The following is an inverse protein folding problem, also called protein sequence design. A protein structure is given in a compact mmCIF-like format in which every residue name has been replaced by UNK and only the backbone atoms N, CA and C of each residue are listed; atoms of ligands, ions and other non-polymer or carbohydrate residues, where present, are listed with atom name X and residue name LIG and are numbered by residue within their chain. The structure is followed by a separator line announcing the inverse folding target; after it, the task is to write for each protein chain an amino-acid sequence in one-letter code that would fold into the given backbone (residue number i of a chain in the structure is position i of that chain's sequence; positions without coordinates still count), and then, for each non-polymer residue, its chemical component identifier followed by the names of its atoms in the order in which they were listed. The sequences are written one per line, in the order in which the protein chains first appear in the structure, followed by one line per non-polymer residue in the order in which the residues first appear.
data_IF_188688417751
#
_entry.id   IF_188688417751
#
_cell.length_a   1.000
_cell.length_b   1.000
_cell.length_c   1.000
_cell.angle_alpha   90.00
_cell.angle_beta   90.00
_cell.angle_gamma   90.00
#
_symmetry.space_group_name_H-M   'P 1'
#
loop_
_entity.id
_entity.type
_entity.pdbx_description
1 polymer ?
#
# COMPACT_ATOMS: atom_id res chain seq x y z
N UNK A 1 -28.95 6.72 23.54
CA UNK A 1 -28.32 6.32 21.97
C UNK A 1 -27.14 7.22 22.22
N UNK A 2 -25.64 7.59 22.91
CA UNK A 2 -25.11 8.51 22.80
C UNK A 2 -24.14 8.56 22.07
N UNK A 3 -24.21 9.97 21.96
CA UNK A 3 -23.85 10.86 20.77
C UNK A 3 -21.89 10.84 20.83
N UNK A 4 -21.58 9.71 20.95
CA UNK A 4 -20.16 9.24 20.94
C UNK A 4 -19.63 10.33 19.95
N UNK A 5 -18.66 11.15 20.58
CA UNK A 5 -18.36 12.33 19.54
C UNK A 5 -17.31 11.59 18.14
N UNK A 6 -17.40 11.80 17.50
CA UNK A 6 -16.96 11.67 15.83
C UNK A 6 -15.53 11.26 15.72
N UNK A 7 -14.67 11.93 16.84
CA UNK A 7 -13.21 11.98 17.00
C UNK A 7 -12.86 11.59 18.03
N UNK A 8 -13.21 10.28 19.00
CA UNK A 8 -12.76 9.77 20.13
C UNK A 8 -11.39 9.48 19.51
N UNK A 9 -10.44 9.36 20.17
CA UNK A 9 -8.75 9.08 20.35
C UNK A 9 -8.52 7.36 19.82
N UNK A 10 -9.78 6.91 20.53
CA UNK A 10 -9.63 5.19 20.47
C UNK A 10 -10.05 4.67 18.81
N UNK A 11 -11.08 5.98 18.45
CA UNK A 11 -11.50 5.25 16.92
C UNK A 11 -10.58 5.67 16.05
N UNK A 12 -9.44 6.52 15.96
CA UNK A 12 -8.68 6.88 14.96
C UNK A 12 -6.92 5.62 15.60
N UNK A 13 -6.70 5.41 16.68
CA UNK A 13 -6.59 4.23 16.80
C UNK A 13 -6.44 2.82 16.16
N UNK A 14 -7.86 2.37 16.42
CA UNK A 14 -8.51 1.33 15.97
C UNK A 14 -8.59 1.21 14.51
N UNK A 15 -8.75 2.25 13.85
CA UNK A 15 -8.66 2.06 12.74
C UNK A 15 -7.37 2.26 11.83
N UNK A 16 -5.92 2.69 12.41
CA UNK A 16 -4.63 2.68 11.94
C UNK A 16 -3.88 1.44 12.22
N UNK A 17 -4.71 0.31 13.47
CA UNK A 17 -4.32 -0.76 13.52
C UNK A 17 -4.83 -1.45 12.69
N UNK A 18 -6.37 -1.84 12.74
CA UNK A 18 -6.89 -2.43 11.40
C UNK A 18 -6.14 -2.27 9.55
N UNK A 19 -6.18 -0.86 9.54
CA UNK A 19 -5.29 -0.47 8.22
C UNK A 19 -3.94 -1.02 8.48
N UNK A 20 -3.13 -0.97 8.80
CA UNK A 20 -1.84 -1.33 9.26
C UNK A 20 -1.67 -3.00 9.30
N UNK A 21 -2.91 -3.47 9.68
CA UNK A 21 -2.33 -5.00 10.56
C UNK A 21 -3.18 -5.37 8.86
N UNK A 22 -4.45 -5.08 8.31
CA UNK A 22 -4.60 -5.49 6.59
C UNK A 22 -3.79 -5.49 5.37
N UNK A 23 -2.72 -4.46 5.78
CA UNK A 23 -1.63 -4.18 4.87
C UNK A 23 -0.83 -5.49 5.12
N UNK A 24 -0.56 -5.63 6.19
CA UNK A 24 0.62 -6.80 6.40
C UNK A 24 0.36 -7.81 6.38
N UNK A 25 -1.34 -8.64 6.26
CA UNK A 25 -1.52 -9.48 5.63
C UNK A 25 -0.97 -9.81 4.35
N UNK A 26 -1.76 -8.47 3.22
CA UNK A 26 -1.68 -8.25 2.08
C UNK A 26 -0.09 -8.46 1.97
N UNK A 27 0.54 -8.14 2.02
CA UNK A 27 2.36 -7.90 2.10
C UNK A 27 2.73 -9.55 2.34
N UNK A 28 2.33 -9.96 3.42
CA UNK A 28 2.69 -11.52 3.64
C UNK A 28 2.56 -12.72 2.64
N UNK A 29 0.87 -12.21 2.03
CA UNK A 29 0.37 -12.93 0.58
C UNK A 29 1.23 -13.30 -0.46
N UNK A 30 1.52 -11.69 -0.60
CA UNK A 30 2.48 -11.54 -1.69
C UNK A 30 3.42 -12.14 -1.80
N UNK A 31 4.43 -12.20 -0.77
CA UNK A 31 5.63 -12.47 -0.46
C UNK A 31 5.68 -14.05 -0.70
N UNK A 32 4.76 -14.49 0.34
CA UNK A 32 4.67 -16.01 0.57
C UNK A 32 4.11 -16.74 -1.06
N UNK A 33 3.66 -16.10 -1.81
CA UNK A 33 3.71 -15.89 -3.37
C UNK A 33 5.01 -16.11 -4.02
N UNK A 34 5.71 -14.94 -4.27
CA UNK A 34 6.93 -14.98 -4.66
C UNK A 34 7.69 -16.28 -3.95
N UNK A 35 7.67 -15.79 -2.91
CA UNK A 35 8.94 -16.87 -2.00
C UNK A 35 8.66 -18.46 -2.69
N UNK A 36 7.28 -18.77 -2.45
CA UNK A 36 7.26 -20.27 -3.22
C UNK A 36 7.16 -20.69 -4.58
N UNK A 37 7.30 -19.48 -5.98
CA UNK A 37 7.47 -19.12 -6.84
C UNK A 37 9.25 -19.81 -7.51
N UNK A 38 9.26 -21.48 -7.59
CA UNK A 38 10.34 -21.71 -8.47
C UNK A 38 10.46 -21.42 -9.86
N UNK A 39 11.19 -21.81 -10.68
CA UNK A 39 11.49 -21.92 -12.01
C UNK A 39 12.13 -23.35 -12.01
N UNK A 40 11.73 -24.68 -12.82
CA UNK A 40 12.40 -25.28 -13.25
C UNK A 40 12.53 -25.61 -14.35
N UNK A 41 13.60 -25.51 -15.29
CA UNK A 41 13.91 -25.26 -16.19
C UNK A 41 13.34 -26.12 -17.58
N UNK A 42 12.51 -26.79 -17.11
CA UNK A 42 12.00 -27.48 -18.17
C UNK A 42 10.25 -27.39 -18.31
N UNK A 43 10.08 -27.42 -17.13
CA UNK A 43 8.38 -27.37 -16.81
C UNK A 43 7.62 -26.09 -16.34
N UNK A 44 8.12 -25.12 -16.59
CA UNK A 44 7.76 -23.60 -16.15
C UNK A 44 7.39 -23.35 -14.90
N UNK A 45 6.76 -22.38 -14.11
CA UNK A 45 6.80 -22.25 -12.81
C UNK A 45 5.91 -23.17 -11.81
N UNK A 46 6.63 -23.19 -11.09
CA UNK A 46 5.67 -24.01 -10.03
C UNK A 46 6.04 -23.49 -8.27
N UNK A 47 4.80 -24.12 -7.33
CA UNK A 47 4.48 -23.34 -6.31
C UNK A 47 5.28 -24.71 -5.54
N UNK A 48 6.32 -24.45 -4.68
CA UNK A 48 7.04 -25.12 -3.86
C UNK A 48 7.28 -24.16 -2.23
N UNK A 49 7.09 -24.77 -1.47
CA UNK A 49 6.63 -24.22 0.29
C UNK A 49 8.01 -24.85 0.10
N UNK A 50 9.11 -23.86 1.08
CA UNK A 50 10.38 -23.97 1.18
C UNK A 50 10.09 -22.99 3.02
N UNK A 51 10.91 -23.79 3.91
CA UNK A 51 11.36 -23.15 5.11
C UNK A 51 11.86 -21.76 5.36
N UNK A 52 12.24 -21.60 4.04
CA UNK A 52 12.62 -19.76 4.01
C UNK A 52 11.71 -19.30 3.54
N UNK A 53 10.53 -19.81 3.01
CA UNK A 53 8.92 -18.80 3.15
C UNK A 53 8.82 -17.61 4.11
N UNK A 54 8.38 -18.85 5.51
CA UNK A 54 7.52 -18.02 6.79
C UNK A 54 8.65 -17.09 6.98
N UNK A 55 10.29 -17.13 6.65
CA UNK A 55 11.61 -15.92 7.01
C UNK A 55 10.76 -14.99 6.35
N UNK A 56 10.67 -14.66 5.06
CA UNK A 56 10.40 -13.53 4.34
C UNK A 56 9.28 -12.76 4.36
N UNK A 57 8.19 -14.19 5.17
CA UNK A 57 6.45 -13.60 5.07
C UNK A 57 7.19 -12.44 6.81
N UNK A 58 7.68 -12.95 7.57
CA UNK A 58 7.95 -11.81 8.65
C UNK A 58 8.48 -11.15 8.05
N UNK A 59 10.07 -11.22 7.31
CA UNK A 59 10.48 -9.32 7.12
C UNK A 59 9.63 -9.01 6.40
N UNK A 60 8.59 -9.12 5.05
CA UNK A 60 7.96 -8.34 4.34
C UNK A 60 6.94 -7.56 5.96
N UNK A 61 6.17 -8.19 6.67
CA UNK A 61 5.20 -7.80 7.63
C UNK A 61 6.20 -7.10 8.40
N UNK A 62 7.01 -7.32 8.88
CA UNK A 62 8.14 -6.27 9.46
C UNK A 62 8.64 -4.98 8.78
N UNK A 63 8.98 -4.89 7.39
CA UNK A 63 9.19 -3.48 6.79
C UNK A 63 7.71 -2.97 6.62
N UNK A 64 6.55 -3.66 6.58
CA UNK A 64 5.37 -3.16 6.00
C UNK A 64 5.25 -1.98 7.24
N UNK A 65 4.92 -2.96 8.77
CA UNK A 65 5.05 -2.55 9.93
C UNK A 65 6.22 -1.12 10.46
N UNK A 66 7.02 -1.20 9.85
CA UNK A 66 7.65 -0.01 9.76
C UNK A 66 7.64 1.22 8.83
N UNK A 67 6.98 0.86 8.03
CA UNK A 67 6.56 1.75 7.07
C UNK A 67 5.40 2.77 7.72
N UNK A 68 4.40 2.08 8.05
CA UNK A 68 3.15 2.80 8.69
C UNK A 68 3.72 3.24 10.09
N UNK A 69 4.74 2.68 10.72
CA UNK A 69 4.82 3.90 11.77
C UNK A 69 5.57 4.81 11.24
N UNK A 70 5.97 5.36 10.28
CA UNK A 70 6.92 6.12 9.80
C UNK A 70 5.35 7.59 9.15
N UNK A 71 4.38 6.55 8.45
CA UNK A 71 3.59 7.42 7.51
C UNK A 71 2.69 8.11 9.00
N UNK A 72 2.60 7.26 10.23
CA UNK A 72 1.84 7.73 10.96
C UNK A 72 2.39 8.98 12.27
N UNK A 73 3.83 8.50 12.21
CA UNK A 73 4.37 9.49 12.58
C UNK A 73 4.72 10.90 11.91
N UNK A 74 4.50 10.83 10.37
CA UNK A 74 4.56 12.50 9.71
C UNK A 74 3.12 12.70 10.09
N UNK A 75 2.19 11.78 9.54
CA UNK A 75 0.83 12.75 10.01
C UNK A 75 0.61 13.18 11.29
N UNK A 76 1.19 12.84 12.21
CA UNK A 76 0.63 13.42 13.66
C UNK A 76 1.49 14.64 13.89
N UNK A 77 2.65 14.42 13.34
CA UNK A 77 4.10 15.70 13.45
C UNK A 77 4.39 16.22 12.40
N UNK A 78 3.84 16.94 11.51
CA UNK A 78 4.74 16.93 9.87
C UNK A 78 5.50 17.95 10.16
N UNK A 79 6.75 17.20 10.05
CA UNK A 79 8.17 18.07 9.79
C UNK A 79 8.99 17.92 8.91
N UNK A 80 9.13 18.86 8.12
CA UNK A 80 10.23 19.18 7.06
C UNK A 80 10.73 17.77 6.49
N UNK A 81 11.60 17.50 7.41
CA UNK A 81 12.21 16.38 7.78
C UNK A 81 11.74 15.15 7.59
N UNK A 82 10.49 14.95 8.26
CA UNK A 82 9.97 13.70 8.38
C UNK A 82 9.31 13.36 6.83
N UNK A 83 8.60 14.67 6.25
CA UNK A 83 7.99 13.90 5.26
C UNK A 83 9.63 13.61 3.83
N UNK A 84 10.38 14.38 4.08
CA UNK A 84 11.50 14.16 3.18
C UNK A 84 12.06 12.45 3.50
N UNK A 85 12.17 12.35 4.37
CA UNK A 85 12.57 10.96 4.70
C UNK A 85 11.45 9.66 4.39
N UNK A 86 9.84 10.00 4.68
CA UNK A 86 8.95 9.05 4.18
C UNK A 86 9.31 9.28 2.76
N UNK A 87 9.46 10.42 2.38
CA UNK A 87 9.31 10.25 0.68
C UNK A 87 10.38 9.56 0.09
N UNK A 88 11.67 9.44 0.93
CA UNK A 88 12.59 8.57 0.23
C UNK A 88 12.75 7.12 0.55
N UNK A 89 11.72 6.65 1.66
CA UNK A 89 11.36 5.48 2.31
C UNK A 89 10.32 5.01 0.99
N UNK A 90 9.59 5.63 1.07
CA UNK A 90 8.49 5.29 -0.43
C UNK A 90 9.01 5.18 -1.85
N UNK A 91 9.74 5.83 -2.27
CA UNK A 91 10.55 6.15 -3.41
C UNK A 91 11.33 5.05 -3.56
N UNK A 92 12.32 4.25 -2.43
CA UNK A 92 12.94 3.04 -2.26
C UNK A 92 12.09 1.92 -2.57
N UNK A 93 10.75 1.93 -2.11
CA UNK A 93 9.52 0.94 -2.12
C UNK A 93 8.85 1.09 -3.79
N UNK A 94 9.28 1.94 -4.36
CA UNK A 94 8.73 1.88 -5.48
C UNK A 94 9.91 1.61 -6.75
N UNK A 95 11.17 1.71 -6.59
CA UNK A 95 11.84 1.63 -7.30
C UNK A 95 12.24 0.34 -6.72
N UNK A 96 12.24 -0.40 -5.88
CA UNK A 96 12.13 -2.26 -5.64
C UNK A 96 10.89 -2.74 -5.94
N UNK A 97 9.97 -2.29 -6.14
CA UNK A 97 8.53 -2.92 -7.17
C UNK A 97 9.11 -2.89 -8.39
N UNK A 98 9.60 -1.52 -9.04
CA UNK A 98 9.95 -1.83 -10.38
C UNK A 98 11.12 -2.58 -10.62
N UNK A 99 12.15 -3.04 -9.82
CA UNK A 99 13.38 -3.43 -9.72
C UNK A 99 12.64 -5.08 -9.65
N UNK A 100 11.65 -5.50 -9.26
CA UNK A 100 11.33 -6.82 -9.08
C UNK A 100 10.32 -7.16 -9.88
N UNK A 101 9.63 -5.93 -10.51
CA UNK A 101 8.79 -6.38 -11.67
C UNK A 101 9.51 -6.60 -12.83
N UNK A 102 10.73 -5.64 -13.16
CA UNK A 102 11.44 -5.71 -14.01
C UNK A 102 12.30 -7.04 -14.58
N UNK A 103 12.93 -7.71 -13.26
CA UNK A 103 13.80 -8.86 -13.06
C UNK A 103 12.98 -10.06 -13.71
N UNK A 104 11.87 -10.06 -13.29
CA UNK A 104 11.12 -11.34 -14.41
C UNK A 104 10.75 -11.06 -16.12
N UNK A 105 10.71 -10.15 -16.54
CA UNK A 105 11.06 -9.59 -17.60
C UNK A 105 12.09 -10.47 -18.58
N UNK A 106 13.50 -10.76 -18.06
CA UNK A 106 14.42 -11.13 -18.54
C UNK A 106 14.15 -12.54 -19.12
N UNK A 107 13.39 -13.13 -18.72
CA UNK A 107 13.22 -14.76 -18.56
C UNK A 107 12.02 -14.89 -19.77
N UNK A 108 11.11 -13.75 -19.61
CA UNK A 108 9.88 -13.89 -20.76
C UNK A 108 10.19 -14.13 -22.19
N UNK A 109 9.89 -15.04 -22.83
CA UNK A 109 10.18 -14.68 -24.63
C UNK A 109 9.17 -13.76 -25.04
N UNK A 110 9.96 -13.94 -26.41
CA UNK A 110 10.05 -11.93 -26.85
C UNK A 110 7.96 -11.60 -27.44
N UNK A 111 7.72 -12.74 -27.89
CA UNK A 111 6.59 -12.65 -28.24
C UNK A 111 5.31 -12.61 -27.19
N UNK A 112 5.75 -12.85 -26.07
CA UNK A 112 4.45 -12.65 -24.97
C UNK A 112 5.18 -11.00 -24.33
N UNK A 113 5.73 -10.62 -24.69
CA UNK A 113 5.88 -9.28 -23.49
C UNK A 113 5.23 -8.26 -24.18
N UNK A 114 4.29 -8.46 -25.32
CA UNK A 114 3.40 -7.20 -25.38
C UNK A 114 2.40 -8.16 -24.93
N UNK A 115 1.57 -8.99 -24.20
CA UNK A 115 0.58 -9.12 -23.66
C UNK A 115 0.31 -8.79 -22.18
N UNK A 116 2.16 -8.94 -21.56
CA UNK A 116 2.48 -8.64 -20.33
C UNK A 116 2.62 -7.45 -20.52
N UNK A 117 3.11 -6.81 -21.07
CA UNK A 117 3.54 -5.01 -20.86
C UNK A 117 1.67 -4.17 -21.13
N UNK A 118 1.07 -4.98 -22.22
CA UNK A 118 -0.64 -4.31 -22.36
C UNK A 118 -1.29 -4.35 -20.74
N UNK A 119 -1.05 -5.75 -20.45
CA UNK A 119 -2.19 -6.10 -18.88
C UNK A 119 -0.97 -5.04 -17.37
N UNK A 120 0.10 -4.52 -17.40
CA UNK A 120 0.94 -3.99 -17.06
C UNK A 120 0.61 -2.31 -17.02
N UNK A 121 0.62 -1.74 -18.39
CA UNK A 121 -0.10 -0.53 -18.60
C UNK A 121 -1.74 -0.54 -17.93
N UNK A 122 -2.71 -1.40 -18.35
CA UNK A 122 -3.95 -1.51 -18.11
C UNK A 122 -3.72 -1.32 -16.06
N UNK A 123 -3.17 -1.90 -15.53
CA UNK A 123 -3.14 -1.95 -14.07
C UNK A 123 -2.75 -0.97 -13.80
N UNK A 124 -1.79 -0.67 -14.56
CA UNK A 124 -1.10 1.01 -13.58
C UNK A 124 -2.31 2.14 -13.67
N UNK A 125 -3.04 2.28 -14.86
CA UNK A 125 -4.17 2.86 -15.42
C UNK A 125 -5.29 2.71 -14.52
N UNK A 126 -5.54 1.28 -13.94
CA UNK A 126 -7.18 1.05 -13.41
C UNK A 126 -6.58 1.42 -11.64
N UNK A 127 -5.41 0.98 -11.17
CA UNK A 127 -4.88 1.04 -9.69
C UNK A 127 -5.07 2.83 -9.63
N UNK A 128 -3.91 3.61 -10.61
CA UNK A 128 -3.98 5.01 -10.55
C UNK A 128 -5.48 5.69 -10.59
N UNK A 129 -6.26 5.30 -11.57
CA UNK A 129 -7.67 5.96 -10.99
C UNK A 129 -8.67 5.58 -10.57
N UNK A 130 -8.00 4.22 -9.70
CA UNK A 130 -8.57 4.14 -7.95
C UNK A 130 -8.36 4.87 -7.29
N UNK A 131 -6.81 5.01 -7.30
CA UNK A 131 -6.42 6.07 -6.16
C UNK A 131 -6.63 7.55 -6.20
N UNK A 132 -7.09 8.16 -7.67
CA UNK A 132 -7.17 9.43 -7.90
C UNK A 132 -8.70 9.49 -7.56
N UNK A 133 -9.09 8.53 -7.83
CA UNK A 133 -10.97 8.50 -7.20
C UNK A 133 -11.24 8.59 -5.73
N UNK A 134 -10.23 7.45 -4.66
CA UNK A 134 -10.26 8.06 -3.24
C UNK A 134 -9.34 9.61 -3.15
N UNK A 135 -8.62 10.03 -3.63
CA UNK A 135 -8.24 11.24 -3.70
C UNK A 135 -9.51 12.47 -3.53
N UNK A 136 -10.07 12.19 -4.43
CA UNK A 136 -10.94 13.42 -4.85
C UNK A 136 -12.17 13.06 -3.56
N UNK A 137 -12.63 11.81 -3.19
CA UNK A 137 -13.78 11.45 -2.66
C UNK A 137 -13.30 12.03 -1.48
N UNK A 138 -11.96 11.85 -0.74
CA UNK A 138 -11.42 12.18 0.64
C UNK A 138 -11.61 13.46 0.32
N UNK A 139 -11.16 14.60 -0.87
CA UNK A 139 -11.37 15.87 -0.61
C UNK A 139 -12.74 16.51 -0.60
N UNK A 140 -13.65 15.91 -1.22
CA UNK A 140 -15.20 16.03 -1.02
C UNK A 140 -15.70 15.99 -0.02
N UNK A 141 -14.93 14.57 0.68
CA UNK A 141 -15.65 15.12 2.28
C UNK A 141 -15.34 16.47 2.94
N UNK A 142 -13.98 16.23 2.89
CA UNK A 142 -13.34 17.54 3.77
C UNK A 142 -14.21 18.82 3.59
N UNK A 143 -13.92 19.37 2.31
CA UNK A 143 -15.07 20.11 1.87
C UNK A 143 -16.51 20.38 2.72
N UNK A 144 -17.29 19.73 2.34
CA UNK A 144 -18.69 19.08 3.07
C UNK A 144 -18.34 19.38 4.25
N UNK A 145 -17.47 18.85 5.34
CA UNK A 145 -17.17 19.12 6.97
C UNK A 145 -16.91 20.38 6.96
N UNK A 146 -15.98 21.15 6.05
CA UNK A 146 -15.70 22.80 6.46
C UNK A 146 -16.86 23.63 6.31
N UNK A 147 -18.02 23.51 5.13
CA UNK A 147 -19.11 23.84 5.28
C UNK A 147 -20.05 23.84 6.23
N UNK A 148 -20.11 22.57 6.67
CA UNK A 148 -21.15 22.77 7.95
C UNK A 148 -20.52 22.88 9.13
N UNK A 149 -19.48 23.60 9.41
CA UNK A 149 -18.62 23.89 10.23
C UNK A 149 -18.90 25.65 10.32
N UNK A 150 -19.28 25.69 9.01
CA UNK A 150 -19.00 27.38 8.58
C UNK A 150 -20.74 27.65 9.11
N UNK A 151 -21.73 26.82 8.85
CA UNK A 151 -23.43 27.16 9.21
C UNK A 151 -23.50 27.07 10.22
N UNK A 152 -22.82 26.01 11.26
CA UNK A 152 -22.80 26.10 12.65
C UNK A 152 -22.62 27.51 13.52
N UNK A 153 -21.45 27.99 13.09
CA UNK A 153 -20.82 28.91 13.70
C UNK A 153 -21.77 30.55 12.93
N UNK A 154 -22.33 30.34 12.35
CA UNK A 154 -23.98 31.58 11.81
C UNK A 154 -24.65 31.47 12.60
N UNK A 155 -25.08 30.30 13.12
CA UNK A 155 -26.50 30.61 14.33
C UNK A 155 -26.31 30.70 15.43
N UNK A 156 -25.15 31.03 16.00
CA UNK A 156 -24.63 31.65 17.35
C UNK A 156 -24.66 32.79 16.96
#
# INVERSE_FOLDING_TARGET
MDNVPANSPDRDRDFRSVLSASCGIAVMGIIAAVASLKINGTQGFHFDWDWTTPIWMLLGVLFNWRLWIQVWKVSDNPTREGKVRLGLYLGFFVLAGVFAFLYPLRFIAANKLADISFGLVMAVFFLGGLGTMMVFVARAFNKADEIEIARTHQEE
#
